data_IF_988586356734
#
_entry.id   IF_988586356734
#
_cell.length_a   1.000
_cell.length_b   1.000
_cell.length_c   1.000
_cell.angle_alpha   90.00
_cell.angle_beta   90.00
_cell.angle_gamma   90.00
#
_symmetry.space_group_name_H-M   'P 1'
#
loop_
_entity.id
_entity.type
_entity.pdbx_description
1 polymer ?
#
# COMPACT_ATOMS: atom_id res chain seq x y z
N UNK A 1 -10.10 -3.39 28.84
CA UNK A 1 -8.44 -2.99 28.57
C UNK A 1 -7.89 -3.83 26.87
N UNK A 2 -7.40 -3.43 26.18
CA UNK A 2 -7.05 -4.39 24.87
C UNK A 2 -6.13 -5.03 24.67
N UNK A 3 -5.44 -5.11 25.76
CA UNK A 3 -4.87 -5.71 25.96
C UNK A 3 -3.06 -5.64 25.10
N UNK A 4 -1.87 -6.59 24.75
CA UNK A 4 -1.16 -6.10 24.03
C UNK A 4 -1.72 -6.24 22.97
N UNK A 5 -0.99 -4.75 22.25
CA UNK A 5 -1.06 -4.76 20.42
C UNK A 5 -0.27 -5.06 19.67
N UNK A 6 -0.45 -5.64 18.17
CA UNK A 6 0.78 -4.86 17.07
C UNK A 6 0.27 -4.66 15.91
N UNK A 7 1.49 -4.38 15.07
CA UNK A 7 0.97 -2.96 14.23
C UNK A 7 2.14 -3.66 12.81
N UNK A 8 1.08 -4.34 11.96
CA UNK A 8 1.53 -4.63 10.59
C UNK A 8 1.17 -3.64 9.52
N UNK A 9 1.83 -3.65 8.16
CA UNK A 9 1.19 -3.24 7.17
C UNK A 9 2.06 -3.51 6.19
N UNK A 10 1.11 -3.59 4.93
CA UNK A 10 1.83 -3.40 3.28
C UNK A 10 1.24 -2.29 2.40
N UNK A 11 2.35 -1.21 2.88
CA UNK A 11 2.61 0.18 1.66
C UNK A 11 2.99 -0.75 0.20
N UNK A 12 1.80 0.19 -0.29
CA UNK A 12 2.50 0.80 -1.96
C UNK A 12 3.53 1.17 -2.02
N UNK A 13 4.43 1.08 -2.76
CA UNK A 13 5.43 2.22 -3.55
C UNK A 13 5.28 2.16 -5.55
N UNK A 14 5.08 3.20 -5.73
CA UNK A 14 5.80 4.03 -7.34
C UNK A 14 7.13 3.60 -7.23
N UNK A 15 7.44 2.83 -8.64
CA UNK A 15 8.38 2.92 -9.26
C UNK A 15 9.13 4.37 -9.87
N UNK A 16 10.27 4.71 -10.33
CA UNK A 16 9.96 6.35 -10.68
C UNK A 16 11.27 6.69 -11.81
N UNK A 17 11.14 6.60 -12.79
CA UNK A 17 12.99 7.22 -13.43
C UNK A 17 13.04 8.78 -13.37
N UNK A 18 14.22 9.04 -12.18
CA UNK A 18 14.71 9.94 -12.03
C UNK A 18 14.99 10.44 -13.65
N UNK A 19 15.27 11.06 -14.62
CA UNK A 19 15.97 11.14 -15.51
C UNK A 19 14.80 11.57 -16.20
N UNK A 20 13.68 10.67 -16.38
CA UNK A 20 12.22 11.36 -17.19
C UNK A 20 11.48 12.02 -16.30
N UNK A 21 11.78 11.14 -15.10
CA UNK A 21 11.11 12.00 -13.85
C UNK A 21 9.25 11.37 -13.89
N UNK A 22 8.90 10.33 -14.64
CA UNK A 22 8.10 9.72 -14.61
C UNK A 22 8.01 8.22 -14.00
N UNK A 23 6.35 7.72 -13.52
CA UNK A 23 6.13 6.75 -12.86
C UNK A 23 6.46 5.67 -14.08
N UNK A 24 7.27 4.58 -14.19
CA UNK A 24 7.30 3.03 -14.63
C UNK A 24 6.84 1.80 -13.83
N UNK A 25 6.20 1.06 -14.78
CA UNK A 25 5.43 0.18 -13.42
C UNK A 25 6.37 -1.15 -13.01
N UNK A 26 6.22 -1.33 -11.75
CA UNK A 26 7.06 -2.23 -11.23
C UNK A 26 7.19 -3.73 -11.49
N UNK A 27 5.86 -3.94 -12.71
CA UNK A 27 5.51 -5.15 -13.86
C UNK A 27 7.24 -5.68 -14.12
N UNK A 28 7.52 -7.21 -14.11
CA UNK A 28 9.04 -7.63 -14.37
C UNK A 28 9.94 -6.77 -13.89
N UNK A 29 9.98 -5.81 -13.40
CA UNK A 29 11.28 -5.09 -12.30
C UNK A 29 11.52 -5.56 -10.57
N UNK A 30 10.41 -6.05 -10.51
CA UNK A 30 10.43 -6.42 -8.58
C UNK A 30 10.19 -7.88 -8.78
N UNK A 31 10.69 -9.08 -8.05
CA UNK A 31 10.14 -10.22 -7.78
C UNK A 31 8.69 -10.20 -7.08
N UNK A 32 8.01 -11.02 -6.98
CA UNK A 32 6.77 -12.10 -6.43
C UNK A 32 5.54 -11.33 -7.19
N UNK A 33 4.30 -11.82 -7.03
CA UNK A 33 3.02 -11.67 -7.42
C UNK A 33 2.09 -11.76 -6.40
N UNK A 34 1.00 -11.43 -6.45
CA UNK A 34 0.12 -11.53 -5.57
C UNK A 34 -0.07 -12.98 -4.67
N UNK A 35 -0.45 -13.79 -5.48
CA UNK A 35 -0.55 -15.68 -5.00
C UNK A 35 0.84 -16.06 -4.27
N UNK A 36 1.93 -15.56 -4.96
CA UNK A 36 3.42 -15.80 -4.79
C UNK A 36 4.17 -14.52 -4.26
N UNK A 37 4.08 -13.85 -2.57
CA UNK A 37 5.13 -13.34 -2.63
C UNK A 37 6.66 -13.53 -2.60
N UNK A 38 7.36 -12.62 -3.11
CA UNK A 38 8.83 -12.70 -3.03
C UNK A 38 9.29 -12.47 -1.50
N UNK A 39 10.32 -13.90 -1.34
CA UNK A 39 10.65 -13.98 0.44
C UNK A 39 12.21 -14.62 0.19
N UNK A 40 12.62 -14.74 -0.84
CA UNK A 40 14.05 -15.06 -0.53
C UNK A 40 15.17 -13.75 -0.70
N UNK A 41 15.76 -13.96 0.70
CA UNK A 41 16.78 -12.77 1.13
C UNK A 41 15.95 -12.06 1.80
N UNK A 42 14.74 -12.57 2.37
CA UNK A 42 14.14 -11.58 3.03
C UNK A 42 14.10 -11.95 4.34
N UNK A 43 13.73 -11.09 5.62
CA UNK A 43 13.98 -11.75 7.11
C UNK A 43 12.81 -12.61 7.17
N UNK A 44 12.38 -13.36 7.87
CA UNK A 44 11.21 -13.87 8.36
C UNK A 44 9.75 -12.74 8.51
N UNK A 45 8.87 -12.93 8.01
CA UNK A 45 7.33 -12.10 8.09
C UNK A 45 7.41 -10.92 6.94
N UNK A 46 8.29 -10.95 6.25
CA UNK A 46 8.80 -10.37 4.96
C UNK A 46 8.19 -10.28 3.86
N UNK A 47 7.80 -10.18 2.75
CA UNK A 47 7.43 -10.30 1.60
C UNK A 47 7.60 -8.88 0.58
N UNK A 48 7.42 -9.59 -0.41
CA UNK A 48 7.68 -8.02 -1.79
C UNK A 48 6.81 -8.92 -2.96
N UNK A 49 5.82 -8.19 -3.69
CA UNK A 49 4.96 -8.47 -4.63
C UNK A 49 4.77 -7.59 -5.71
N UNK A 50 4.50 -7.54 -7.07
CA UNK A 50 3.70 -6.78 -7.53
C UNK A 50 1.95 -6.64 -7.35
N UNK A 51 1.71 -5.12 -7.08
CA UNK A 51 0.01 -5.53 -7.10
C UNK A 51 -0.37 -4.16 -8.39
N UNK A 52 -0.86 -4.44 -9.45
CA UNK A 52 -0.93 -3.32 -10.44
C UNK A 52 0.49 -2.84 -11.07
N UNK A 53 0.40 -2.09 -11.10
CA UNK A 53 2.15 -1.44 -11.27
C UNK A 53 2.59 -1.23 -10.55
N UNK A 54 2.24 -1.24 -8.96
CA UNK A 54 2.89 -0.98 -8.01
C UNK A 54 3.83 -2.22 -7.36
N UNK A 55 5.28 -1.48 -6.10
CA UNK A 55 5.47 -2.58 -5.68
C UNK A 55 4.78 -2.38 -4.33
N UNK A 56 4.18 -3.64 -3.78
CA UNK A 56 3.69 -3.69 -2.51
C UNK A 56 4.56 -4.83 -1.51
N UNK A 57 4.85 -4.34 -0.54
CA UNK A 57 5.65 -5.37 0.79
C UNK A 57 5.04 -5.10 1.72
N UNK A 58 5.22 -6.37 2.64
CA UNK A 58 4.42 -6.56 3.64
C UNK A 58 5.84 -6.70 4.69
N UNK A 59 5.53 -5.91 6.20
CA UNK A 59 6.50 -6.16 7.15
C UNK A 59 5.75 -6.65 8.61
N UNK A 60 6.39 -7.78 8.85
CA UNK A 60 5.90 -8.54 10.56
C UNK A 60 4.98 -7.37 11.25
N UNK A 61 4.14 -7.99 12.04
CA UNK A 61 4.25 -7.41 13.14
C UNK A 61 4.97 -6.91 13.96
N UNK A 62 4.97 -5.89 14.35
CA UNK A 62 5.47 -5.23 15.51
C UNK A 62 4.74 -4.28 16.76
N UNK A 63 5.02 -4.66 18.46
CA UNK A 63 4.89 -3.93 19.43
C UNK A 63 5.43 -2.15 19.66
N UNK A 64 6.05 -2.05 18.85
CA UNK A 64 6.97 -0.03 18.98
C UNK A 64 6.90 0.34 17.13
N UNK A 65 6.54 1.76 17.23
CA UNK A 65 6.82 2.29 16.36
C UNK A 65 8.47 2.67 15.87
N UNK A 66 8.87 2.44 16.48
CA UNK A 66 11.10 2.43 16.25
C UNK A 66 11.14 1.35 15.03
N UNK A 67 10.51 0.43 15.49
CA UNK A 67 10.92 -1.26 14.47
C UNK A 67 9.60 -1.11 13.17
N UNK A 68 8.49 -0.85 13.73
CA UNK A 68 7.83 -0.46 12.39
C UNK A 68 8.28 0.73 11.27
N UNK A 69 9.23 2.07 11.60
CA UNK A 69 9.48 2.48 11.05
C UNK A 69 10.31 2.03 10.32
N UNK A 70 11.53 0.93 11.10
CA UNK A 70 12.87 0.43 10.87
C UNK A 70 12.51 -0.83 9.71
N UNK A 71 11.63 -1.25 9.91
CA UNK A 71 11.32 -1.99 8.59
C UNK A 71 10.47 -1.80 7.87
N UNK A 72 10.04 -0.63 7.91
CA UNK A 72 9.67 0.15 6.14
C UNK A 72 11.15 0.29 5.83
N UNK A 73 11.32 0.85 5.83
CA UNK A 73 12.53 1.96 5.49
C UNK A 73 13.52 0.58 5.03
N UNK A 74 13.95 -0.50 5.52
CA UNK A 74 14.05 -1.31 4.96
C UNK A 74 13.96 -1.87 3.91
N UNK A 75 12.93 -2.30 3.86
CA UNK A 75 11.77 -2.49 2.59
C UNK A 75 11.82 -1.97 1.48
N UNK A 76 12.23 -0.47 1.62
CA UNK A 76 11.97 0.65 0.48
C UNK A 76 13.92 0.50 0.01
N UNK A 77 14.25 0.82 0.77
CA UNK A 77 15.37 0.47 -0.04
C UNK A 77 16.28 -0.88 -0.05
N UNK A 78 15.77 -2.26 0.13
CA UNK A 78 15.95 -3.36 -0.74
C UNK A 78 14.85 -3.40 -2.16
N UNK A 79 13.68 -2.94 -2.12
CA UNK A 79 12.79 -2.22 -3.36
C UNK A 79 13.92 -1.45 -4.02
N UNK A 80 14.38 -0.46 -3.87
CA UNK A 80 15.33 0.54 -4.35
C UNK A 80 16.36 -0.17 -4.97
N UNK A 81 17.17 -0.75 -4.47
CA UNK A 81 18.58 -1.83 -4.78
C UNK A 81 18.24 -2.89 -5.54
N UNK A 82 17.12 -3.03 -5.52
CA UNK A 82 16.20 -3.76 -6.85
C UNK A 82 16.19 -3.30 -8.01
N UNK A 83 15.37 -2.32 -8.01
CA UNK A 83 15.15 -1.23 -9.22
C UNK A 83 16.67 -1.08 -9.87
N UNK A 84 17.42 -0.18 -9.46
CA UNK A 84 18.35 0.36 -9.25
C UNK A 84 19.69 -0.78 -10.06
N UNK A 85 19.62 -1.90 -9.33
CA UNK A 85 20.12 -3.11 -10.84
C UNK A 85 19.72 -3.20 -11.88
N UNK A 86 18.52 -2.92 -12.10
CA UNK A 86 17.86 -2.99 -13.51
C UNK A 86 18.47 -1.74 -14.48
N UNK A 87 18.38 -0.79 -13.55
CA UNK A 87 18.65 0.71 -14.26
C UNK A 87 18.92 1.61 -13.01
N UNK A 88 20.64 2.03 -13.24
CA UNK A 88 20.58 3.06 -12.01
C UNK A 88 19.47 4.81 -11.80
N UNK A 89 18.92 4.80 -12.72
CA UNK A 89 18.03 5.80 -12.90
C UNK A 89 16.78 5.52 -12.44
N UNK A 90 16.45 3.86 -11.86
CA UNK A 90 15.16 3.36 -11.19
C UNK A 90 15.16 4.22 -10.04
N UNK A 91 13.94 4.74 -8.68
CA UNK A 91 14.11 4.53 -7.39
C UNK A 91 12.48 4.36 -7.23
N UNK A 92 12.64 3.93 -5.92
CA UNK A 92 11.18 4.29 -5.41
C UNK A 92 10.58 5.59 -4.98
N UNK A 93 9.44 5.86 -5.20
CA UNK A 93 8.39 7.08 -4.83
C UNK A 93 7.50 6.86 -4.18
N UNK A 94 7.02 7.48 -2.57
CA UNK A 94 6.32 7.34 -1.80
C UNK A 94 5.41 8.58 -2.38
N UNK A 95 4.15 8.24 -2.96
CA UNK A 95 3.01 9.24 -3.23
C UNK A 95 1.97 8.63 -2.92
N UNK A 96 0.94 8.96 -2.61
CA UNK A 96 -0.51 8.56 -2.72
C UNK A 96 -1.27 8.18 -3.79
N UNK A 97 -1.16 8.99 -4.86
CA UNK A 97 -1.43 9.03 -6.76
C UNK A 97 -0.48 9.39 -7.29
N UNK A 98 -0.40 8.84 -8.81
CA UNK A 98 0.06 9.54 -9.69
C UNK A 98 -0.56 9.14 -11.02
N UNK A 99 -0.38 10.19 -11.98
CA UNK A 99 -1.05 10.01 -13.44
C UNK A 99 0.10 8.92 -14.27
N UNK A 100 0.14 7.52 -14.57
CA UNK A 100 0.66 6.78 -14.95
C UNK A 100 0.89 6.73 -16.68
N UNK A 101 2.14 6.45 -17.09
CA UNK A 101 2.60 6.71 -19.07
C UNK A 101 1.40 5.68 -19.74
N UNK A 102 0.60 5.51 -20.72
CA UNK A 102 -0.31 4.92 -21.27
C UNK A 102 0.42 3.63 -21.97
N UNK A 103 1.74 3.67 -22.17
CA UNK A 103 2.48 2.95 -22.24
C UNK A 103 3.08 1.58 -20.99
N UNK A 104 2.85 2.03 -19.94
CA UNK A 104 3.06 1.73 -18.69
C UNK A 104 1.77 0.46 -18.15
N UNK A 105 0.82 1.08 -18.72
CA UNK A 105 -0.57 0.24 -18.64
C UNK A 105 -1.28 -0.63 -19.94
N UNK A 106 -0.45 -1.32 -20.29
CA UNK A 106 -0.34 -1.85 -21.57
C UNK A 106 -0.76 -3.87 -21.14
N UNK A 107 0.41 -3.47 -20.15
CA UNK A 107 0.54 -5.33 -19.20
C UNK A 107 -0.92 -5.33 -18.93
N UNK A 108 -1.45 -6.84 -19.51
CA UNK A 108 -3.07 -6.91 -18.52
C UNK A 108 -2.78 -6.98 -16.75
N UNK A 109 -1.90 -6.93 -15.88
CA UNK A 109 -1.63 -7.19 -14.61
C UNK A 109 -2.57 -5.73 -14.23
N UNK A 110 -1.84 -4.49 -15.11
CA UNK A 110 -1.85 -3.21 -14.78
C UNK A 110 -3.10 -2.54 -14.70
N UNK A 111 -4.26 -3.47 -15.26
CA UNK A 111 -5.38 -3.28 -15.45
C UNK A 111 -6.39 -4.35 -14.66
N UNK A 112 -6.01 -4.80 -13.40
CA UNK A 112 -6.21 -6.08 -12.34
C UNK A 112 -6.20 -4.89 -11.35
N UNK A 113 -7.28 -4.42 -10.64
CA UNK A 113 -7.23 -4.10 -9.27
C UNK A 113 -7.47 -4.85 -8.44
N UNK A 114 -6.83 -5.24 -7.51
CA UNK A 114 -6.14 -6.62 -6.54
C UNK A 114 -6.89 -6.84 -5.24
N UNK A 115 -7.66 -5.44 -5.26
CA UNK A 115 -8.69 -5.77 -3.38
C UNK A 115 -10.07 -5.51 -4.00
N UNK A 116 -10.75 -6.22 -3.15
CA UNK A 116 -12.29 -6.11 -3.03
C UNK A 116 -12.81 -4.44 -2.60
N UNK A 117 -13.58 -3.95 -2.80
CA UNK A 117 -14.22 -2.58 -2.08
C UNK A 117 -14.06 -2.55 -0.82
N UNK A 118 -13.66 -1.68 -0.30
CA UNK A 118 -13.17 -1.58 1.18
C UNK A 118 -14.91 -1.72 1.99
N UNK A 119 -15.05 -2.13 2.42
CA UNK A 119 -15.75 -2.51 3.74
C UNK A 119 -16.40 -1.04 4.87
N UNK A 120 -17.51 -0.34 3.99
CA UNK A 120 -17.82 0.73 5.10
C UNK A 120 -18.63 0.03 6.66
N UNK A 121 -17.77 0.35 7.69
CA UNK A 121 -18.02 0.12 9.13
C UNK A 121 -19.61 1.04 9.33
N UNK A 122 -19.54 2.02 8.73
CA UNK A 122 -21.06 2.62 9.22
C UNK A 122 -22.43 2.12 7.98
N UNK A 123 -21.86 2.00 6.77
CA UNK A 123 -22.74 1.33 6.17
C UNK A 123 -23.89 -0.61 6.08
N UNK A 124 -22.97 -1.17 7.37
CA UNK A 124 -22.54 -2.26 7.03
C UNK A 124 -22.69 -2.73 5.60
N UNK A 125 -21.87 -2.51 4.57
CA UNK A 125 -21.26 -2.71 3.41
C UNK A 125 -19.71 -2.47 2.88
N UNK A 126 -20.16 -2.78 1.31
CA UNK A 126 -18.73 -2.20 0.60
C UNK A 126 -19.22 -1.22 -0.08
N UNK A 127 -17.49 -0.04 0.15
CA UNK A 127 -17.90 1.31 -0.84
C UNK A 127 -18.06 0.74 -2.68
N UNK A 128 -17.97 1.69 -2.92
CA UNK A 128 -18.24 1.78 -4.42
C UNK A 128 -17.09 1.81 -5.03
N UNK A 129 -16.68 0.56 -6.13
CA UNK A 129 -15.45 0.63 -7.04
C UNK A 129 -15.25 2.20 -7.50
N UNK A 130 -13.82 2.63 -6.79
CA UNK A 130 -13.60 3.79 -7.37
C UNK A 130 -13.53 4.05 -9.40
N UNK A 131 -14.21 5.21 -9.83
CA UNK A 131 -13.87 5.60 -11.29
C UNK A 131 -12.45 5.62 -11.79
N UNK A 132 -11.21 5.70 -10.99
CA UNK A 132 -9.96 5.32 -11.14
C UNK A 132 -8.99 4.43 -11.59
N UNK A 133 -10.03 2.82 -12.05
CA UNK A 133 -9.84 2.14 -12.53
C UNK A 133 -10.07 2.07 -14.36
N UNK A 134 -10.81 3.26 -14.56
CA UNK A 134 -11.33 3.85 -15.76
C UNK A 134 -10.37 4.91 -16.56
N UNK A 135 -9.14 5.13 -15.89
CA UNK A 135 -8.06 6.16 -15.99
C UNK A 135 -6.86 5.68 -16.13
N UNK A 136 -5.77 7.03 -16.30
CA UNK A 136 -4.45 6.40 -16.24
C UNK A 136 -3.86 6.70 -14.83
N UNK A 137 -4.94 7.24 -13.23
CA UNK A 137 -4.04 6.93 -12.44
C UNK A 137 -4.42 5.86 -12.06
N UNK A 138 -3.19 5.95 -11.28
CA UNK A 138 -2.85 5.05 -9.98
C UNK A 138 -2.62 5.33 -8.39
N UNK A 139 -3.29 4.91 -7.59
CA UNK A 139 -3.72 5.32 -6.23
C UNK A 139 -2.61 4.32 -5.38
N UNK A 140 -1.30 4.60 -4.60
CA UNK A 140 -0.55 3.42 -3.77
C UNK A 140 -1.68 3.53 -2.39
N UNK A 141 -1.62 2.14 -1.71
CA UNK A 141 -2.59 2.02 -0.51
C UNK A 141 -0.79 2.23 0.25
N UNK A 142 -1.74 2.15 1.88
CA UNK A 142 -1.18 1.79 2.93
C UNK A 142 -1.73 1.75 3.88
N UNK A 143 -2.08 0.25 3.81
CA UNK A 143 -2.84 -0.77 4.98
C UNK A 143 -1.78 -0.13 6.50
N UNK A 144 -2.83 -0.40 7.21
CA UNK A 144 -2.46 -0.98 8.76
C UNK A 144 -3.66 -1.54 9.15
N UNK A 145 -2.64 -2.82 9.78
CA UNK A 145 -2.77 -4.02 10.15
C UNK A 145 -2.78 -4.18 11.69
N UNK A 146 -3.85 -3.93 12.67
CA UNK A 146 -4.11 -3.65 14.13
C UNK A 146 -4.43 -5.05 14.62
N UNK A 147 -3.16 -5.69 15.25
CA UNK A 147 -3.74 -6.93 16.16
C UNK A 147 -3.67 -6.69 17.47
N UNK A 148 -4.87 -7.55 18.02
CA UNK A 148 -5.38 -7.35 19.37
C UNK A 148 -5.87 -8.34 20.14
N UNK A 149 -5.55 -8.86 21.56
CA UNK A 149 -6.53 -9.95 22.30
C UNK A 149 -8.16 -9.55 21.95
N UNK A 150 -8.87 -10.87 21.99
CA UNK A 150 -10.09 -10.83 22.16
C UNK A 150 -10.58 -10.69 20.73
N UNK A 151 -9.89 -10.71 19.93
CA UNK A 151 -10.74 -10.22 18.59
C UNK A 151 -12.45 -10.95 18.24
N UNK A 152 -13.52 -10.62 18.14
CA UNK A 152 -14.52 -10.64 17.77
C UNK A 152 -15.03 -10.20 16.72
N UNK A 153 -16.05 -9.94 16.22
CA UNK A 153 -16.73 -8.89 15.15
C UNK A 153 -17.02 -7.56 16.09
N UNK A 154 -18.02 -7.83 17.04
CA UNK A 154 -18.20 -6.49 17.80
C UNK A 154 -17.02 -5.46 18.47
N UNK A 155 -15.97 -6.56 19.09
CA UNK A 155 -14.98 -5.71 19.25
C UNK A 155 -14.07 -5.22 17.84
N UNK A 156 -13.99 -5.76 16.79
CA UNK A 156 -13.32 -4.99 15.55
C UNK A 156 -13.88 -3.93 15.12
N UNK A 157 -15.15 -4.12 15.12
CA UNK A 157 -15.94 -3.24 14.79
C UNK A 157 -15.60 -1.61 15.69
N UNK A 158 -15.78 -1.71 16.75
CA UNK A 158 -15.73 -0.83 17.90
C UNK A 158 -14.38 -0.24 17.69
N UNK A 159 -12.97 -1.35 17.07
CA UNK A 159 -11.53 -0.90 17.25
C UNK A 159 -11.75 0.09 15.91
N UNK A 160 -12.12 -0.54 14.88
CA UNK A 160 -12.21 0.27 13.73
C UNK A 160 -12.86 1.68 13.94
N UNK A 161 -13.92 1.91 14.24
CA UNK A 161 -14.29 3.36 14.56
C UNK A 161 -13.53 4.55 15.17
N UNK A 162 -12.45 3.88 16.45
CA UNK A 162 -11.65 4.21 16.86
C UNK A 162 -10.19 4.60 16.53
N UNK A 163 -9.92 3.62 15.29
CA UNK A 163 -8.75 4.06 14.42
C UNK A 163 -9.48 4.94 13.17
N UNK A 164 -10.53 5.14 12.88
CA UNK A 164 -11.20 6.36 11.82
C UNK A 164 -10.82 7.29 12.60
N UNK A 165 -11.11 7.20 14.24
CA UNK A 165 -11.10 9.01 14.63
C UNK A 165 -10.07 9.45 15.08
N UNK A 166 -9.19 8.35 15.06
CA UNK A 166 -7.86 8.98 15.71
C UNK A 166 -6.73 8.76 15.21
N UNK A 167 -7.03 8.15 13.73
CA UNK A 167 -5.54 7.63 12.68
C UNK A 167 -6.74 8.34 11.26
N UNK A 168 -7.87 7.98 10.78
CA UNK A 168 -8.16 8.02 9.35
C UNK A 168 -8.73 9.39 9.36
N UNK A 169 -9.34 10.27 10.15
CA UNK A 169 -9.71 11.98 10.22
C UNK A 169 -8.67 12.71 10.76
N UNK A 170 -7.42 12.13 11.07
CA UNK A 170 -6.38 12.94 11.48
C UNK A 170 -5.40 13.13 10.04
N UNK A 171 -5.72 12.24 9.59
CA UNK A 171 -4.53 11.52 8.43
C UNK A 171 -5.06 12.52 7.35
N UNK A 172 -6.26 12.99 7.22
CA UNK A 172 -7.04 13.92 5.98
C UNK A 172 -6.06 15.22 6.23
N UNK A 173 -5.66 16.03 7.15
CA UNK A 173 -4.97 16.96 7.69
C UNK A 173 -3.27 17.06 7.30
N UNK A 174 -3.23 15.60 6.93
CA UNK A 174 -1.54 15.43 6.24
C UNK A 174 -2.09 15.12 4.74
N UNK A 175 -3.20 14.93 4.09
CA UNK A 175 -3.35 14.52 2.94
C UNK A 175 -3.34 15.49 1.93
N UNK A 176 -1.86 15.52 0.96
CA UNK A 176 -1.65 16.82 -0.12
C UNK A 176 -2.36 16.22 -0.96
N UNK A 177 -2.66 15.29 -1.38
CA UNK A 177 -2.93 14.38 -2.53
C UNK A 177 -4.60 15.08 -3.12
N UNK A 178 -4.98 15.83 -3.44
CA UNK A 178 -6.35 16.43 -4.03
C UNK A 178 -6.41 15.34 -5.13
N UNK A 179 -5.82 14.54 -6.24
CA UNK A 179 -6.37 13.50 -7.31
C UNK A 179 -7.13 12.36 -6.09
N UNK A 180 -6.18 11.86 -5.08
CA UNK A 180 -6.43 10.79 -4.42
C UNK A 180 -7.71 11.10 -3.43
N UNK A 181 -7.87 12.55 -2.70
CA UNK A 181 -9.31 12.67 -2.50
C UNK A 181 -10.41 12.94 -2.82
N UNK A 182 -10.60 12.69 -4.34
CA UNK A 182 -11.63 12.88 -5.07
C UNK A 182 -12.21 11.72 -4.88
N UNK A 183 -11.18 10.37 -5.11
CA UNK A 183 -11.75 9.18 -5.33
C UNK A 183 -11.82 8.32 -3.77
N UNK A 184 -10.67 8.73 -2.83
CA UNK A 184 -10.83 7.99 -1.76
C UNK A 184 -11.57 8.70 -0.71
N UNK A 185 -11.86 9.92 -0.88
CA UNK A 185 -12.02 11.23 0.72
C UNK A 185 -14.17 10.42 1.20
N UNK A 186 -14.14 9.14 0.72
CA UNK A 186 -15.72 8.46 1.03
C UNK A 186 -14.90 7.85 2.46
N UNK A 187 -15.56 8.30 3.73
CA UNK A 187 -14.84 7.02 5.05
C UNK A 187 -16.40 6.39 5.25
#
# INVERSE_FOLDING_TARGET
>A
MWGNYTIGSDPELFIFNRKTNKVVSAIDKIPGYKDQPYKEGLPEGFGLQTDNILAEFNIPPVTNVQDFIKNIEFMKDFIRDKVQGINANLDVLCKASSQVPAKELKHPQAREFGCDPDYCIYKDGPNEVSAAARTNLRSAGFHLHVGYENRNIDTSMVMLQYIDAYVGIPSIIYDTDAERRKLYGKA
#
